data_IF_982055901499
#
_entry.id   IF_982055901499
#
_cell.length_a   1.000
_cell.length_b   1.000
_cell.length_c   1.000
_cell.angle_alpha   90.00
_cell.angle_beta   90.00
_cell.angle_gamma   90.00
#
_symmetry.space_group_name_H-M   'P 1'
#
loop_
_entity.id
_entity.type
_entity.pdbx_description
1 polymer ?
#
# COMPACT_ATOMS: atom_id res chain seq x y z
N UNK A 1 30.31 4.59 -30.16
CA UNK A 1 30.38 5.67 -29.28
C UNK A 1 30.88 4.59 -27.85
N UNK A 2 31.88 4.61 -27.26
CA UNK A 2 32.21 3.69 -25.91
C UNK A 2 31.18 4.22 -24.81
N UNK A 3 30.60 3.20 -24.28
CA UNK A 3 29.57 2.71 -23.23
C UNK A 3 29.63 3.74 -22.29
N UNK A 4 31.01 4.11 -21.59
CA UNK A 4 31.63 5.00 -20.65
C UNK A 4 30.80 5.70 -20.48
N UNK A 5 30.90 6.95 -21.48
CA UNK A 5 30.38 8.22 -21.85
C UNK A 5 28.68 8.21 -21.41
N UNK A 6 28.05 7.20 -22.11
CA UNK A 6 26.39 7.31 -21.57
C UNK A 6 26.23 7.15 -19.98
N UNK A 7 27.23 6.35 -19.38
CA UNK A 7 26.97 6.32 -17.71
C UNK A 7 27.36 7.57 -17.16
N UNK A 8 28.09 8.28 -17.79
CA UNK A 8 28.41 9.39 -16.96
C UNK A 8 27.44 10.84 -16.93
N UNK A 9 26.89 10.20 -18.24
CA UNK A 9 25.85 11.12 -18.67
C UNK A 9 24.38 10.83 -17.71
N UNK A 10 24.05 9.97 -17.58
CA UNK A 10 22.87 9.54 -16.27
C UNK A 10 23.02 10.03 -14.83
N UNK A 11 24.17 9.86 -14.25
CA UNK A 11 24.39 10.23 -12.88
C UNK A 11 24.85 11.79 -12.61
N UNK A 12 23.75 12.68 -13.56
CA UNK A 12 23.86 14.31 -12.96
C UNK A 12 25.15 14.90 -13.11
N UNK A 13 26.38 14.25 -13.13
CA UNK A 13 27.53 14.88 -12.97
C UNK A 13 28.07 15.95 -13.89
N UNK A 14 26.68 17.29 -14.20
CA UNK A 14 27.60 18.15 -14.99
C UNK A 14 28.41 19.42 -14.02
N UNK A 15 29.69 19.17 -14.44
CA UNK A 15 30.58 20.17 -13.56
C UNK A 15 30.07 21.60 -14.09
N UNK A 16 29.79 21.94 -13.00
CA UNK A 16 29.32 23.83 -12.82
C UNK A 16 30.72 24.22 -12.26
N UNK A 17 31.41 25.10 -13.25
CA UNK A 17 32.17 25.93 -12.65
C UNK A 17 31.77 27.55 -13.09
N UNK A 18 31.81 28.93 -11.99
CA UNK A 18 30.85 29.94 -12.56
C UNK A 18 31.76 30.97 -13.11
N UNK A 19 31.18 31.86 -13.44
CA UNK A 19 31.02 33.56 -14.36
C UNK A 19 29.61 34.25 -14.95
N UNK A 20 29.81 35.40 -14.34
CA UNK A 20 30.07 36.06 -13.82
C UNK A 20 29.16 37.10 -13.86
N UNK A 21 28.80 38.19 -13.03
CA UNK A 21 28.47 39.34 -13.08
C UNK A 21 27.32 39.99 -14.65
N UNK A 22 25.97 40.59 -14.40
CA UNK A 22 25.74 41.31 -15.08
C UNK A 22 24.63 42.14 -14.19
N UNK A 23 24.49 43.48 -13.81
CA UNK A 23 23.33 43.54 -12.97
C UNK A 23 22.30 44.61 -13.71
N UNK A 24 21.36 44.89 -13.58
CA UNK A 24 20.18 45.98 -14.08
C UNK A 24 19.14 45.40 -13.40
N UNK A 25 18.58 46.09 -12.11
CA UNK A 25 18.15 47.44 -11.52
C UNK A 25 17.09 48.30 -12.70
N UNK A 26 15.81 48.05 -12.07
CA UNK A 26 15.01 49.31 -11.97
C UNK A 26 13.56 48.88 -10.81
N UNK A 27 13.39 49.15 -9.57
CA UNK A 27 12.35 49.89 -9.37
C UNK A 27 11.11 50.65 -9.99
N UNK A 28 10.01 49.91 -9.01
CA UNK A 28 9.50 50.51 -7.95
C UNK A 28 8.40 49.96 -7.69
N UNK A 29 7.83 49.22 -6.47
CA UNK A 29 7.17 50.55 -5.64
C UNK A 29 5.95 50.32 -5.26
N UNK A 30 5.14 49.46 -4.31
CA UNK A 30 4.44 50.14 -2.66
C UNK A 30 4.50 49.47 -1.83
N UNK A 31 4.20 50.00 -1.01
CA UNK A 31 4.86 49.79 0.65
C UNK A 31 3.11 49.74 1.72
N UNK A 32 3.05 48.68 2.10
CA UNK A 32 2.34 49.33 3.05
C UNK A 32 2.82 48.33 4.31
N UNK A 33 3.52 49.53 5.66
CA UNK A 33 4.05 49.21 6.60
C UNK A 33 2.61 49.04 7.74
N UNK A 34 3.39 48.07 8.32
CA UNK A 34 2.55 47.63 9.99
C UNK A 34 3.72 47.07 10.86
N UNK A 35 4.58 47.99 11.50
CA UNK A 35 5.35 47.73 13.03
C UNK A 35 4.36 46.79 13.71
N UNK A 36 5.32 46.21 14.54
CA UNK A 36 6.32 46.78 15.66
C UNK A 36 6.85 45.10 16.29
N UNK A 37 7.91 44.69 16.60
CA UNK A 37 9.21 44.54 17.26
C UNK A 37 8.86 43.88 18.44
N UNK A 38 10.02 43.33 19.63
CA UNK A 38 10.75 41.88 19.21
C UNK A 38 10.83 41.17 20.92
N UNK A 39 12.28 40.95 21.07
CA UNK A 39 12.76 39.02 21.20
C UNK A 39 12.65 39.08 22.51
N UNK A 40 12.74 37.45 22.60
CA UNK A 40 13.15 36.37 23.89
C UNK A 40 14.23 35.69 23.14
N UNK A 41 15.38 35.79 23.71
CA UNK A 41 16.39 35.35 23.85
C UNK A 41 16.65 34.17 25.12
N UNK A 42 16.69 32.71 24.82
CA UNK A 42 17.23 31.76 25.35
C UNK A 42 18.36 30.90 24.85
N UNK A 43 19.23 30.77 24.58
CA UNK A 43 20.35 30.64 25.63
C UNK A 43 20.22 28.96 25.44
N UNK A 44 21.71 28.87 25.08
CA UNK A 44 22.71 27.48 24.88
C UNK A 44 22.43 26.36 26.64
N UNK A 45 22.54 25.84 26.18
CA UNK A 45 22.99 24.70 27.34
C UNK A 45 23.64 23.28 26.69
N UNK A 46 25.03 23.14 26.36
CA UNK A 46 25.65 22.51 26.28
C UNK A 46 25.93 21.13 27.25
N UNK A 47 25.84 19.83 27.28
CA UNK A 47 26.70 19.17 27.80
C UNK A 47 27.01 17.76 27.07
N UNK A 48 28.12 16.65 27.85
CA UNK A 48 29.06 16.18 26.87
C UNK A 48 28.64 14.51 26.15
N UNK A 49 29.45 14.15 25.37
CA UNK A 49 28.91 13.03 24.77
C UNK A 49 30.16 11.96 25.80
N UNK A 50 29.01 10.69 26.40
CA UNK A 50 29.36 9.88 27.06
C UNK A 50 28.99 8.32 26.67
N UNK A 51 29.99 7.82 26.06
CA UNK A 51 29.85 6.26 26.33
C UNK A 51 29.10 5.30 25.88
N UNK A 52 29.87 4.74 24.50
CA UNK A 52 29.87 3.21 23.94
C UNK A 52 30.27 2.18 24.92
N UNK A 53 29.47 1.10 24.69
CA UNK A 53 29.64 -0.21 25.82
C UNK A 53 30.47 -1.19 24.78
N UNK A 54 31.76 -1.29 24.86
CA UNK A 54 32.35 -2.49 24.35
C UNK A 54 31.78 -3.84 23.91
N UNK A 55 31.76 -4.57 22.55
CA UNK A 55 30.99 -6.02 23.13
C UNK A 55 31.55 -6.70 23.51
N UNK A 56 30.86 -7.83 24.58
CA UNK A 56 31.38 -9.01 25.49
C UNK A 56 31.36 -10.14 24.68
N UNK A 57 32.26 -10.77 23.81
CA UNK A 57 32.45 -12.21 23.61
C UNK A 57 32.00 -13.38 24.36
N UNK A 58 30.82 -14.10 24.17
CA UNK A 58 30.88 -15.36 24.61
C UNK A 58 30.79 -16.06 23.42
N UNK A 59 31.98 -16.62 22.98
CA UNK A 59 32.08 -18.14 22.72
C UNK A 59 30.98 -18.89 22.24
N UNK A 60 31.63 -19.41 20.72
CA UNK A 60 30.92 -20.83 20.39
C UNK A 60 30.84 -21.86 21.12
N UNK A 61 30.20 -22.43 20.86
CA UNK A 61 29.53 -24.10 21.05
C UNK A 61 28.50 -24.48 19.72
N UNK A 62 29.72 -25.13 19.09
CA UNK A 62 29.33 -25.79 17.62
C UNK A 62 28.69 -27.13 18.63
N UNK A 63 28.02 -27.40 18.07
CA UNK A 63 27.03 -28.06 18.15
C UNK A 63 27.23 -29.15 16.41
N UNK A 64 27.91 -30.01 16.32
CA UNK A 64 27.58 -30.92 15.43
C UNK A 64 26.36 -32.19 15.85
N UNK A 65 25.21 -32.17 14.79
CA UNK A 65 24.44 -32.58 14.85
C UNK A 65 23.92 -33.41 12.95
N UNK A 66 24.71 -34.24 12.94
CA UNK A 66 24.99 -34.97 11.63
C UNK A 66 23.69 -35.59 11.63
N UNK A 67 22.87 -36.07 10.37
CA UNK A 67 22.14 -37.03 9.92
C UNK A 67 21.30 -36.49 9.55
N UNK A 68 20.08 -37.06 8.89
CA UNK A 68 19.80 -37.67 8.38
C UNK A 68 19.15 -37.53 6.71
N UNK A 69 19.92 -37.75 5.46
CA UNK A 69 19.46 -37.63 3.93
C UNK A 69 18.69 -38.54 4.08
N UNK A 70 17.68 -38.57 4.08
CA UNK A 70 16.11 -39.37 3.90
C UNK A 70 15.20 -39.05 2.83
N UNK A 71 15.28 -39.63 1.86
CA UNK A 71 14.74 -39.57 0.42
C UNK A 71 13.22 -38.44 0.74
N UNK A 72 13.35 -37.64 0.21
CA UNK A 72 12.56 -36.70 -0.03
C UNK A 72 12.19 -36.35 -1.53
N UNK A 73 10.99 -37.20 -1.62
CA UNK A 73 10.09 -37.06 -2.95
C UNK A 73 9.58 -35.71 -2.95
N UNK A 74 9.34 -34.40 -3.56
CA UNK A 74 9.08 -33.12 -3.40
C UNK A 74 7.99 -32.81 -3.53
N UNK A 75 7.51 -32.99 -2.06
CA UNK A 75 6.08 -32.45 -1.55
C UNK A 75 6.35 -31.15 -1.65
N UNK A 76 5.33 -30.85 -2.47
CA UNK A 76 5.36 -29.55 -2.78
C UNK A 76 4.89 -28.59 -1.57
N UNK A 77 5.81 -27.69 -0.69
CA UNK A 77 5.34 -27.27 0.42
C UNK A 77 3.71 -27.09 0.31
N UNK A 78 3.37 -27.20 1.10
CA UNK A 78 1.80 -27.07 1.18
C UNK A 78 1.31 -25.58 1.38
N UNK A 79 1.04 -24.45 1.50
CA UNK A 79 1.17 -23.44 2.43
C UNK A 79 0.12 -23.29 2.73
N UNK A 80 0.93 -23.04 4.24
CA UNK A 80 -0.31 -23.09 5.41
C UNK A 80 -1.28 -21.87 5.27
N UNK A 81 -2.80 -22.71 5.06
CA UNK A 81 -3.97 -22.45 4.45
C UNK A 81 -4.54 -21.42 5.36
N UNK A 82 -4.83 -20.16 5.16
CA UNK A 82 -5.31 -19.08 6.48
C UNK A 82 -6.85 -19.82 7.24
N UNK A 83 -6.77 -19.16 8.38
CA UNK A 83 -7.82 -19.62 8.78
C UNK A 83 -8.91 -18.29 9.00
N UNK A 84 -9.49 -18.98 8.00
CA UNK A 84 -11.26 -18.11 7.30
C UNK A 84 -12.40 -18.05 8.69
N UNK A 85 -13.54 -17.35 8.97
CA UNK A 85 -14.53 -17.13 8.89
C UNK A 85 -15.40 -18.22 7.95
N UNK A 86 -16.16 -17.99 8.85
CA UNK A 86 -17.65 -19.08 7.49
C UNK A 86 -17.91 -17.84 6.72
N UNK A 87 -18.26 -16.14 6.88
CA UNK A 87 -18.18 -15.49 5.92
C UNK A 87 -17.37 -15.32 4.98
N UNK A 88 -15.84 -15.01 5.61
CA UNK A 88 -15.21 -15.14 4.29
C UNK A 88 -14.54 -16.21 3.71
N UNK A 89 -15.03 -17.62 4.34
CA UNK A 89 -15.54 -18.51 2.41
C UNK A 89 -16.40 -18.35 2.08
N UNK A 90 -17.05 -17.77 2.21
CA UNK A 90 -18.69 -17.68 1.09
C UNK A 90 -17.84 -16.54 0.65
N UNK A 91 -16.90 -15.36 0.77
CA UNK A 91 -16.77 -14.14 0.52
C UNK A 91 -15.64 -14.62 -1.17
N UNK A 92 -14.89 -15.80 -0.27
CA UNK A 92 -13.78 -16.41 -1.41
C UNK A 92 -14.16 -17.17 -2.45
N UNK A 93 -15.42 -17.81 -2.08
CA UNK A 93 -16.14 -18.69 -3.29
C UNK A 93 -17.09 -17.66 -4.03
N UNK A 94 -17.57 -16.57 -3.33
CA UNK A 94 -18.22 -15.73 -4.55
C UNK A 94 -17.26 -14.97 -5.56
N UNK A 95 -15.49 -14.48 -4.93
CA UNK A 95 -15.16 -14.16 -5.52
C UNK A 95 -14.19 -14.83 -6.47
N UNK A 96 -14.28 -16.28 -5.83
CA UNK A 96 -13.85 -17.34 -6.92
C UNK A 96 -14.52 -17.30 -8.10
N UNK A 97 -15.95 -17.55 -8.00
CA UNK A 97 -16.38 -17.60 -9.18
C UNK A 97 -16.72 -16.51 -10.39
N UNK A 98 -15.85 -15.14 -9.91
CA UNK A 98 -15.86 -13.81 -10.38
C UNK A 98 -14.74 -14.10 -11.35
N UNK A 99 -14.96 -13.84 -12.41
CA UNK A 99 -13.31 -13.63 -13.58
C UNK A 99 -13.04 -11.98 -12.90
N UNK A 100 -12.83 -11.41 -11.82
CA UNK A 100 -12.15 -10.32 -11.52
C UNK A 100 -10.85 -10.23 -11.57
N UNK A 101 -9.71 -9.84 -12.01
CA UNK A 101 -8.66 -9.19 -12.32
C UNK A 101 -8.23 -8.37 -11.54
N UNK A 102 -9.44 -7.32 -11.07
CA UNK A 102 -8.54 -6.39 -9.88
C UNK A 102 -9.45 -6.34 -8.40
N UNK A 103 -8.60 -6.43 -7.59
CA UNK A 103 -9.31 -6.40 -6.15
C UNK A 103 -8.68 -5.80 -5.17
N UNK A 104 -9.57 -4.50 -5.05
CA UNK A 104 -9.35 -3.19 -3.65
C UNK A 104 -9.67 -3.91 -2.50
N UNK A 105 -9.33 -4.42 -1.19
CA UNK A 105 -9.63 -4.63 -0.02
C UNK A 105 -9.30 -3.38 1.05
N UNK A 106 -10.45 -2.74 1.82
CA UNK A 106 -10.28 -1.52 2.37
C UNK A 106 -10.32 -1.76 4.11
N UNK A 107 -9.81 -1.84 4.92
CA UNK A 107 -9.60 -2.27 6.18
C UNK A 107 -9.03 -3.66 6.68
N UNK A 108 -8.10 -4.36 6.24
CA UNK A 108 -7.45 -5.20 6.03
C UNK A 108 -7.55 -6.03 7.47
N UNK A 109 -7.45 -5.64 8.71
CA UNK A 109 -7.72 -5.77 9.92
C UNK A 109 -6.84 -7.27 10.31
N UNK A 110 -6.62 -8.27 10.33
CA UNK A 110 -5.87 -9.49 10.77
C UNK A 110 -5.01 -9.67 9.38
N UNK A 111 -5.35 -9.55 8.17
CA UNK A 111 -4.73 -10.17 6.95
C UNK A 111 -5.15 -11.12 6.55
N UNK A 112 -5.50 -12.31 7.41
CA UNK A 112 -6.08 -13.67 6.80
C UNK A 112 -7.06 -13.83 6.20
N UNK A 113 -8.07 -12.48 6.04
CA UNK A 113 -9.03 -12.45 4.68
C UNK A 113 -7.94 -12.01 3.55
N UNK A 114 -7.62 -11.49 3.49
CA UNK A 114 -6.55 -10.68 1.99
C UNK A 114 -5.96 -11.98 1.79
N UNK A 115 -5.48 -13.36 2.34
CA UNK A 115 -4.73 -14.48 2.09
C UNK A 115 -5.39 -15.31 1.47
N UNK A 116 -6.47 -15.46 1.97
CA UNK A 116 -7.33 -16.42 1.80
C UNK A 116 -8.48 -15.60 -0.13
N UNK A 117 -8.45 -14.17 0.37
CA UNK A 117 -8.61 -13.74 -1.11
C UNK A 117 -7.48 -14.11 -2.03
N UNK A 118 -6.51 -13.69 -1.51
CA UNK A 118 -5.41 -14.16 -3.09
C UNK A 118 -5.33 -15.51 -3.57
N UNK A 119 -5.30 -16.29 -2.16
CA UNK A 119 -5.73 -17.97 -2.13
C UNK A 119 -6.61 -18.51 -3.53
N UNK A 120 -7.90 -18.07 -3.03
CA UNK A 120 -9.23 -18.27 -4.07
C UNK A 120 -8.58 -17.93 -5.46
N UNK A 121 -8.09 -16.62 -5.64
CA UNK A 121 -8.18 -16.21 -7.21
C UNK A 121 -7.40 -16.37 -7.61
N UNK A 122 -5.67 -17.18 -7.62
CA UNK A 122 -4.59 -17.37 -7.75
C UNK A 122 -4.89 -18.98 -7.74
N UNK A 123 -5.57 -19.49 -6.93
CA UNK A 123 -5.74 -20.94 -7.14
C UNK A 123 -6.74 -21.46 -8.81
N UNK A 124 -7.27 -20.59 -9.59
CA UNK A 124 -7.47 -20.54 -10.76
C UNK A 124 -6.33 -20.17 -11.82
N UNK A 125 -6.28 -21.17 -12.78
CA UNK A 125 -5.14 -21.32 -13.64
C UNK A 125 -5.98 -19.63 -14.75
N UNK A 126 -5.84 -18.51 -14.16
CA UNK A 126 -6.42 -17.58 -14.65
C UNK A 126 -4.86 -16.87 -15.77
N UNK A 127 -5.14 -16.83 -16.99
CA UNK A 127 -4.20 -16.46 -17.63
C UNK A 127 -3.23 -15.19 -17.59
N UNK A 128 -4.36 -13.91 -16.72
CA UNK A 128 -3.98 -13.21 -16.28
C UNK A 128 -3.54 -13.18 -14.76
N UNK A 129 -2.53 -12.29 -14.42
CA UNK A 129 -2.06 -12.56 -13.04
C UNK A 129 -3.32 -11.54 -12.39
N UNK A 130 -3.67 -12.19 -11.18
CA UNK A 130 -4.54 -11.14 -10.09
C UNK A 130 -3.51 -10.07 -9.37
N UNK A 131 -4.30 -8.82 -9.56
CA UNK A 131 -3.67 -7.46 -9.09
C UNK A 131 -4.81 -7.35 -7.45
N UNK A 132 -3.72 -7.27 -6.33
CA UNK A 132 -4.64 -7.41 -5.26
C UNK A 132 -4.07 -5.81 -4.35
N UNK A 133 -4.86 -5.02 -4.31
CA UNK A 133 -4.72 -3.85 -3.41
C UNK A 133 -5.12 -3.97 -2.69
N UNK A 134 -4.28 -3.32 -1.47
CA UNK A 134 -4.84 -3.41 -0.01
C UNK A 134 -4.25 -2.18 0.37
N UNK A 135 -5.47 -1.43 0.85
CA UNK A 135 -5.66 0.31 1.73
C UNK A 135 -5.88 -0.08 3.42
N UNK A 136 -4.75 0.14 3.93
CA UNK A 136 -4.78 0.14 5.80
C UNK A 136 -4.18 1.02 6.33
N UNK A 137 -4.27 1.67 7.37
CA UNK A 137 -3.28 2.25 8.22
C UNK A 137 -1.98 1.34 9.07
N UNK A 138 -2.62 -0.05 8.94
CA UNK A 138 -1.47 -0.97 9.72
C UNK A 138 -0.98 -0.39 10.85
N UNK A 139 0.29 -0.94 11.12
CA UNK A 139 0.39 -0.08 12.20
C UNK A 139 0.53 1.29 13.00
N UNK A 140 0.29 2.40 11.63
CA UNK A 140 -0.06 3.53 11.85
C UNK A 140 -1.33 3.51 12.51
N UNK A 141 -2.45 2.44 12.07
CA UNK A 141 -3.88 2.84 12.68
C UNK A 141 -3.78 1.95 14.07
N UNK A 142 -3.23 1.10 14.66
CA UNK A 142 -2.67 0.75 15.99
C UNK A 142 -3.32 -0.86 15.51
N UNK A 143 -3.39 -1.57 14.36
CA UNK A 143 -3.30 -2.57 14.02
C UNK A 143 -2.18 -3.48 14.47
N UNK A 144 -2.19 -4.97 14.92
CA UNK A 144 -1.38 -5.59 15.26
C UNK A 144 -0.81 -6.03 13.99
N UNK A 145 -1.16 -6.34 12.84
CA UNK A 145 -0.96 -6.52 11.54
C UNK A 145 0.49 -5.54 11.17
N UNK A 146 1.72 -5.78 10.75
CA UNK A 146 2.54 -4.54 10.21
C UNK A 146 2.45 -4.64 9.14
N UNK A 147 2.65 -4.00 8.36
CA UNK A 147 2.97 -3.72 6.47
C UNK A 147 3.78 -4.62 6.02
N UNK A 148 4.92 -4.78 6.75
CA UNK A 148 6.20 -6.11 6.32
C UNK A 148 5.49 -7.31 6.76
N UNK A 149 5.12 -7.13 7.61
CA UNK A 149 4.08 -8.85 7.95
C UNK A 149 4.00 -9.22 6.77
N UNK A 150 2.44 -8.23 6.39
CA UNK A 150 1.48 -8.81 5.99
C UNK A 150 2.01 -9.01 4.40
N UNK A 151 3.00 -8.01 3.67
CA UNK A 151 3.89 -8.15 2.73
C UNK A 151 4.29 -9.40 2.41
N UNK A 152 5.06 -9.94 3.64
CA UNK A 152 5.79 -11.58 3.85
C UNK A 152 4.78 -12.50 3.42
N UNK A 153 3.81 -12.52 4.05
CA UNK A 153 2.57 -13.80 3.76
C UNK A 153 1.65 -13.56 2.33
N UNK A 154 1.76 -12.36 1.25
CA UNK A 154 1.42 -12.29 0.44
C UNK A 154 2.13 -12.58 -0.72
N UNK A 155 3.53 -12.59 -0.34
CA UNK A 155 4.35 -12.92 -1.25
C UNK A 155 4.33 -14.26 -1.78
N UNK A 156 4.14 -15.31 -1.34
CA UNK A 156 3.75 -16.74 -1.60
C UNK A 156 2.88 -17.33 -3.02
N UNK A 157 2.37 -16.12 -3.29
CA UNK A 157 1.28 -16.26 -4.35
C UNK A 157 1.63 -15.46 -5.66
N UNK A 158 1.47 -16.12 -6.43
CA UNK A 158 1.60 -15.62 -8.21
C UNK A 158 0.47 -14.03 -8.35
N UNK A 159 0.58 -13.54 -7.01
CA UNK A 159 -0.20 -11.91 -7.67
C UNK A 159 0.59 -11.15 -7.55
N UNK A 160 0.25 -10.09 -7.93
CA UNK A 160 0.50 -8.67 -8.41
C UNK A 160 -0.36 -7.95 -6.94
N UNK A 161 0.53 -8.03 -5.41
CA UNK A 161 0.16 -6.81 -4.49
C UNK A 161 0.19 -5.76 -4.16
N UNK A 162 -0.38 -5.01 -3.97
CA UNK A 162 -0.11 -3.42 -3.63
C UNK A 162 -0.41 -3.22 -2.23
N UNK A 163 0.31 -2.64 -1.07
CA UNK A 163 -0.10 -2.50 -0.37
C UNK A 163 -0.09 -0.65 -0.11
N UNK A 164 -1.05 0.25 0.41
CA UNK A 164 -1.05 1.33 0.81
C UNK A 164 -1.33 1.62 2.10
N UNK A 165 -0.21 2.10 3.17
CA UNK A 165 -0.15 2.11 4.61
C UNK A 165 -0.77 3.53 4.76
N UNK A 166 -2.26 4.13 4.27
CA UNK A 166 -2.63 5.44 4.65
C UNK A 166 -4.06 5.25 5.08
N UNK A 167 -5.19 6.11 5.82
CA UNK A 167 -5.95 6.59 5.78
C UNK A 167 -7.04 5.91 4.77
N UNK A 168 -8.04 5.40 4.71
CA UNK A 168 -8.78 5.64 3.87
C UNK A 168 -8.93 6.34 3.02
N UNK A 169 -9.68 7.53 3.38
CA UNK A 169 -9.84 8.53 1.91
C UNK A 169 -8.96 8.92 1.27
N UNK A 170 -7.56 8.73 1.92
CA UNK A 170 -6.21 9.29 0.89
C UNK A 170 -5.71 7.88 0.24
N UNK A 171 -6.00 6.90 0.84
CA UNK A 171 -5.45 5.35 0.33
C UNK A 171 -6.27 5.59 -1.30
N UNK A 172 -7.47 5.65 -1.21
CA UNK A 172 -8.77 5.73 -2.36
C UNK A 172 -8.25 6.52 -3.31
N UNK A 173 -7.91 7.84 -2.91
CA UNK A 173 -7.41 8.65 -4.05
C UNK A 173 -6.40 8.64 -4.37
N UNK A 174 -5.57 8.14 -4.27
CA UNK A 174 -3.70 7.27 -4.51
C UNK A 174 -4.52 6.33 -5.36
N UNK A 175 -5.15 5.04 -4.78
CA UNK A 175 -5.29 4.01 -5.52
C UNK A 175 -6.18 4.53 -6.93
N UNK A 176 -7.04 5.57 -7.03
CA UNK A 176 -7.80 6.26 -8.25
C UNK A 176 -6.68 6.71 -9.29
N UNK A 177 -5.57 6.94 -8.40
CA UNK A 177 -4.97 8.02 -9.88
C UNK A 177 -3.41 7.12 -10.22
N UNK A 178 -3.45 6.10 -9.21
CA UNK A 178 -2.22 4.96 -9.65
C UNK A 178 -2.93 3.86 -10.27
N UNK A 179 -3.57 3.29 -10.13
CA UNK A 179 -4.17 2.07 -10.76
C UNK A 179 -5.47 2.17 -11.44
N UNK A 180 -6.40 3.46 -11.48
CA UNK A 180 -7.82 3.50 -11.97
C UNK A 180 -8.99 2.71 -11.66
N UNK A 181 -9.56 2.22 -12.39
CA UNK A 181 -11.07 1.56 -12.34
C UNK A 181 -10.71 0.01 -11.54
N UNK A 182 -11.64 -0.98 -11.05
CA UNK A 182 -11.28 -2.10 -10.28
C UNK A 182 -12.30 -2.66 -10.08
N UNK A 183 -12.53 -4.22 -10.51
CA UNK A 183 -13.56 -4.92 -10.91
C UNK A 183 -13.97 -5.24 -9.17
N UNK A 184 -13.40 -5.57 -8.45
CA UNK A 184 -14.25 -5.88 -6.94
C UNK A 184 -13.40 -4.67 -5.93
N UNK A 185 -14.79 -4.41 -5.27
CA UNK A 185 -14.50 -3.25 -3.98
C UNK A 185 -14.65 -3.91 -2.86
N UNK A 186 -13.63 -4.54 -1.50
CA UNK A 186 -14.08 -4.83 -0.73
C UNK A 186 -14.11 -4.25 0.56
N UNK A 187 -15.44 -3.48 1.43
CA UNK A 187 -15.57 -2.49 2.26
C UNK A 187 -15.65 -3.53 3.70
N UNK A 188 -14.45 -3.47 4.79
CA UNK A 188 -14.69 -4.12 5.28
C UNK A 188 -14.38 -2.74 6.88
N UNK A 189 -14.37 -1.69 6.58
CA UNK A 189 -14.49 -0.67 8.45
C UNK A 189 -15.72 -0.77 8.34
N UNK A 190 -15.95 -0.91 9.63
CA UNK A 190 -17.32 -0.82 10.39
C UNK A 190 -17.98 0.52 10.04
N UNK A 191 -17.35 1.84 10.06
CA UNK A 191 -18.40 2.60 9.25
C UNK A 191 -18.61 3.09 7.96
N UNK A 192 -20.07 3.78 8.25
CA UNK A 192 -20.38 3.74 6.62
C UNK A 192 -19.64 4.88 6.28
N UNK A 193 -19.30 4.40 4.77
CA UNK A 193 -18.39 5.29 4.24
C UNK A 193 -19.09 7.32 4.07
N UNK A 194 -18.62 7.95 4.10
CA UNK A 194 -18.65 9.30 3.82
C UNK A 194 -18.81 9.29 2.67
N UNK A 195 -19.74 10.85 2.59
CA UNK A 195 -19.97 11.05 1.09
C UNK A 195 -18.50 11.57 0.04
N UNK A 196 -17.65 11.65 0.44
CA UNK A 196 -16.40 12.24 -0.34
C UNK A 196 -15.65 10.91 -0.56
N UNK A 197 -15.82 9.74 -0.13
CA UNK A 197 -15.80 8.39 0.06
C UNK A 197 -16.33 7.53 -1.07
N UNK A 198 -17.76 7.99 -0.94
CA UNK A 198 -18.88 7.28 -1.94
C UNK A 198 -18.31 7.73 -3.53
N UNK A 199 -18.26 8.96 -3.52
CA UNK A 199 -17.58 9.82 -4.58
C UNK A 199 -16.43 9.03 -4.90
N UNK A 200 -15.02 8.57 -4.50
CA UNK A 200 -14.40 8.50 -4.56
C UNK A 200 -14.22 6.69 -5.28
N UNK A 201 -15.63 5.94 -4.97
CA UNK A 201 -15.79 4.87 -4.85
C UNK A 201 -16.56 4.60 -6.41
N UNK A 202 -17.46 5.55 -5.99
CA UNK A 202 -18.38 5.66 -7.28
C UNK A 202 -17.27 5.70 -9.07
N UNK A 203 -16.69 6.52 -8.86
CA UNK A 203 -15.10 6.57 -10.02
C UNK A 203 -14.14 5.57 -10.02
N UNK A 204 -13.74 4.73 -8.67
CA UNK A 204 -13.10 3.48 -8.29
C UNK A 204 -13.84 2.39 -9.78
N UNK A 205 -14.85 2.17 -9.29
CA UNK A 205 -16.07 1.42 -9.85
C UNK A 205 -16.02 1.73 -11.76
N UNK A 206 -15.86 0.64 -12.09
CA UNK A 206 -16.71 -0.16 -13.71
C UNK A 206 -17.86 -0.50 -13.19
N UNK A 207 -19.24 -0.43 -14.76
CA UNK A 207 -19.94 -0.49 -14.77
C UNK A 207 -20.36 -2.21 -13.96
N UNK A 208 -19.69 -2.87 -14.01
CA UNK A 208 -19.70 -4.44 -13.41
C UNK A 208 -18.62 -4.40 -11.90
N UNK A 209 -18.46 -3.52 -11.64
CA UNK A 209 -18.12 -3.77 -10.09
C UNK A 209 -18.78 -4.42 -8.60
N UNK A 210 -17.97 -4.97 -8.43
CA UNK A 210 -19.03 -6.09 -7.70
C UNK A 210 -18.61 -4.90 -6.12
N UNK A 211 -19.02 -3.88 -5.46
CA UNK A 211 -18.82 -3.55 -4.17
C UNK A 211 -19.38 -4.57 -3.18
N UNK A 212 -18.34 -5.10 -2.12
CA UNK A 212 -19.12 -5.62 -0.94
C UNK A 212 -18.78 -5.12 0.42
N UNK A 213 -19.84 -5.25 1.27
CA UNK A 213 -19.15 -4.44 2.24
C UNK A 213 -19.80 -5.58 3.61
N UNK A 214 -18.41 -5.59 4.61
CA UNK A 214 -19.16 -6.69 5.51
C UNK A 214 -19.72 -5.97 6.78
N UNK A 215 -21.23 -6.47 6.89
CA UNK A 215 -21.55 -5.83 8.15
C UNK A 215 -22.16 -7.08 8.80
N UNK A 216 -21.17 -6.78 10.66
CA UNK A 216 -21.91 -7.64 11.43
C UNK A 216 -21.77 -8.96 11.07
N UNK A 217 -20.01 -9.27 10.53
CA UNK A 217 -19.13 -10.40 9.93
C UNK A 217 -20.41 -11.00 8.73
N UNK A 218 -21.48 -10.12 7.70
CA UNK A 218 -21.84 -10.81 7.00
C UNK A 218 -21.49 -10.02 5.76
N UNK A 219 -21.23 -10.42 4.80
CA UNK A 219 -20.81 -9.94 3.42
C UNK A 219 -21.65 -9.49 2.35
N UNK A 220 -22.77 -8.13 2.47
CA UNK A 220 -23.32 -8.41 1.33
C UNK A 220 -22.99 -7.36 -0.07
N UNK A 221 -23.66 -7.59 -1.06
CA UNK A 221 -23.44 -6.83 -2.41
C UNK A 221 -23.92 -5.59 -2.30
N UNK A 222 -23.20 -4.20 -2.18
CA UNK A 222 -23.76 -3.41 -2.56
C UNK A 222 -24.13 -2.84 -4.14
N UNK A 223 -25.34 -3.42 -4.85
CA UNK A 223 -25.87 -3.30 -5.82
C UNK A 223 -25.45 -1.61 -6.33
N UNK A 224 -24.53 -1.48 -6.31
CA UNK A 224 -24.42 0.26 -7.65
C UNK A 224 -25.28 0.27 -8.34
N UNK A 225 -26.09 1.42 -7.66
CA UNK A 225 -26.99 1.93 -8.55
C UNK A 225 -26.86 2.86 -9.15
N UNK A 226 -26.69 1.88 -10.50
CA UNK A 226 -26.17 3.09 -11.25
C UNK A 226 -27.62 3.83 -12.19
N UNK A 227 -27.18 4.89 -11.30
CA UNK A 227 -28.07 6.01 -12.03
C UNK A 227 -27.69 6.51 -12.88
N UNK A 228 -27.58 5.73 -14.61
CA UNK A 228 -27.57 6.15 -15.85
C UNK A 228 -28.53 7.18 -15.72
N UNK A 229 -28.00 8.69 -15.76
CA UNK A 229 -28.34 9.58 -16.23
C UNK A 229 -28.71 9.83 -17.87
N UNK A 230 -29.11 9.33 -18.09
CA UNK A 230 -29.85 9.74 -19.65
C UNK A 230 -29.75 10.98 -19.90
N UNK A 231 -28.69 11.85 -20.22
CA UNK A 231 -28.94 13.02 -20.68
C UNK A 231 -29.46 12.86 -21.70
N UNK A 232 -30.71 12.92 -22.06
CA UNK A 232 -31.53 13.24 -23.42
C UNK A 232 -31.34 14.23 -23.78
N UNK A 233 -30.78 14.61 -25.20
CA UNK A 233 -29.95 15.87 -25.69
C UNK A 233 -31.61 16.04 -26.81
N UNK A 234 -32.06 17.38 -26.30
CA UNK A 234 -32.77 18.01 -27.17
C UNK A 234 -32.50 19.31 -27.79
#
# INVERSE_FOLDING_TARGET
MPLRKLWNSIRGKSETEPSSDVQQEVQAELRIAVETTPPVTAKLKSIPPQQSPTPVAVTDKAVLAQSSVADATVAKAEIPRPKLNRADKQLCKQLADSSANTVLEIGIGDGNRGRGIVDALTGREQSTPVCYIAVDSFELGGNPLTLREFHRQLREYPAKVHLVPMPVEQGLDRVLRTYGQVDVILWSVDSVPSDSEKSLLSRLSKPDTKLMKCDDGCWSVLSATSESTIRKAA
#
